data_IF_045612082133
#
_entry.id   IF_045612082133
#
_cell.length_a   1.000
_cell.length_b   1.000
_cell.length_c   1.000
_cell.angle_alpha   90.00
_cell.angle_beta   90.00
_cell.angle_gamma   90.00
#
_symmetry.space_group_name_H-M   'P 1'
#
loop_
_entity.id
_entity.type
_entity.pdbx_description
1 polymer ?
#
# COMPACT_ATOMS: atom_id res chain seq x y z
N UNK A 1 21.46 -0.24 -3.37
CA UNK A 1 19.86 -0.36 -3.90
C UNK A 1 19.41 -0.19 -2.23
N UNK A 2 18.91 0.70 -1.79
CA UNK A 2 18.46 0.54 -0.66
C UNK A 2 17.50 -0.14 -0.48
N UNK A 3 16.97 -1.30 0.87
CA UNK A 3 15.77 -2.08 1.08
C UNK A 3 14.88 -0.84 1.95
N UNK A 4 13.57 -1.65 1.53
CA UNK A 4 12.83 -0.74 1.93
C UNK A 4 11.45 -1.77 2.68
N UNK A 5 11.04 -0.98 4.01
CA UNK A 5 10.33 -1.98 4.64
C UNK A 5 8.84 -1.21 4.80
N UNK A 6 7.88 -1.58 4.38
CA UNK A 6 6.03 -1.14 4.33
C UNK A 6 5.34 -2.03 5.32
N UNK A 7 5.01 -1.34 6.59
CA UNK A 7 3.97 -2.52 7.65
C UNK A 7 2.38 -1.74 7.09
N UNK A 8 1.83 -2.67 6.50
CA UNK A 8 0.16 -2.69 6.13
C UNK A 8 0.71 -2.59 4.41
N UNK A 9 -0.46 -3.40 4.02
CA UNK A 9 -1.55 -3.95 2.38
C UNK A 9 -2.23 -3.14 2.53
N UNK A 10 -2.56 -1.92 2.78
CA UNK A 10 -3.90 -1.44 2.77
C UNK A 10 -3.61 -0.51 1.25
N UNK A 11 -4.45 0.15 0.50
CA UNK A 11 -4.40 0.90 -0.45
C UNK A 11 -3.06 2.11 -0.04
N UNK A 12 -3.13 2.62 0.89
CA UNK A 12 -1.57 3.63 0.43
C UNK A 12 -0.46 2.45 0.77
N UNK A 13 -0.44 1.74 1.33
CA UNK A 13 0.76 1.01 1.37
C UNK A 13 1.12 0.34 0.28
N UNK A 14 0.40 -0.04 -0.62
CA UNK A 14 0.58 -0.61 -1.75
C UNK A 14 0.85 0.08 -2.60
N UNK A 15 0.08 1.04 -3.06
CA UNK A 15 0.58 2.80 -3.67
C UNK A 15 1.68 3.29 -3.14
N UNK A 16 2.27 3.28 -2.16
CA UNK A 16 3.71 3.41 -1.92
C UNK A 16 4.52 2.77 -2.23
N UNK A 17 3.99 1.40 -2.10
CA UNK A 17 5.58 -0.25 -2.64
C UNK A 17 5.62 0.27 -4.18
N UNK A 18 4.69 0.88 -4.37
CA UNK A 18 4.45 0.09 -6.34
C UNK A 18 5.18 1.30 -6.70
N UNK A 19 5.32 2.47 -6.15
CA UNK A 19 6.01 4.18 -6.29
C UNK A 19 7.50 3.74 -6.24
N UNK A 20 7.77 3.19 -4.49
CA UNK A 20 8.90 2.66 -4.76
C UNK A 20 9.95 1.70 -5.67
N UNK A 21 9.18 0.82 -5.81
CA UNK A 21 9.82 0.09 -6.99
C UNK A 21 10.28 0.63 -8.12
N UNK A 22 8.82 1.29 -8.61
CA UNK A 22 9.60 2.16 -9.98
C UNK A 22 10.21 2.77 -10.02
N UNK A 23 10.75 3.30 -8.36
CA UNK A 23 12.25 3.81 -8.71
C UNK A 23 13.79 2.94 -8.34
N UNK A 24 13.57 1.75 -8.18
CA UNK A 24 14.36 1.07 -8.46
C UNK A 24 14.76 0.65 -6.89
N UNK A 25 13.89 0.67 -5.79
CA UNK A 25 14.07 0.21 -4.61
C UNK A 25 13.82 -1.42 -4.30
N UNK A 26 14.44 -1.91 -3.46
CA UNK A 26 14.02 -3.06 -3.49
C UNK A 26 12.92 -3.15 -1.79
N UNK A 27 11.60 -3.69 -2.10
CA UNK A 27 10.33 -3.78 -1.56
C UNK A 27 10.26 -4.63 -0.83
N UNK A 28 9.95 -5.09 0.64
CA UNK A 28 9.11 -5.72 1.05
C UNK A 28 7.72 -5.00 2.20
N UNK A 29 6.60 -5.47 1.66
CA UNK A 29 5.35 -5.47 2.59
C UNK A 29 4.96 -6.64 3.32
N UNK A 30 5.04 -6.44 4.15
CA UNK A 30 3.95 -6.90 5.70
C UNK A 30 2.83 -6.61 6.00
N UNK A 31 1.99 -7.58 6.35
CA UNK A 31 1.00 -7.61 6.40
C UNK A 31 0.47 -7.77 7.83
N UNK A 32 -0.53 -7.99 8.67
CA UNK A 32 -1.13 -9.08 9.72
C UNK A 32 -2.39 -9.98 9.18
N UNK A 33 -2.67 -8.98 8.10
CA UNK A 33 -4.08 -10.00 7.83
C UNK A 33 -3.72 -11.21 6.66
N UNK A 34 -4.54 -11.92 6.32
CA UNK A 34 -4.18 -13.27 5.60
C UNK A 34 -3.43 -12.54 4.02
N UNK A 35 -4.77 -11.60 3.65
CA UNK A 35 -4.58 -11.17 2.16
C UNK A 35 -4.75 -9.29 2.61
N UNK A 36 -4.58 -9.12 1.23
CA UNK A 36 -4.22 -7.34 1.05
C UNK A 36 -5.62 -6.39 1.20
N UNK A 37 -5.74 -5.56 1.85
CA UNK A 37 -6.79 -4.77 1.85
C UNK A 37 -7.62 -5.22 3.00
N UNK A 38 -7.34 -6.40 3.72
CA UNK A 38 -8.55 -6.99 4.57
C UNK A 38 -9.19 -6.05 5.70
N UNK A 39 -8.82 -4.11 5.69
CA UNK A 39 -9.45 -4.00 6.59
C UNK A 39 -10.16 -2.61 6.19
N UNK A 40 -9.81 -1.27 6.79
CA UNK A 40 -10.39 0.00 5.82
C UNK A 40 -10.44 -0.04 4.68
N UNK A 41 -9.30 -0.65 3.98
CA UNK A 41 -9.48 -0.61 2.01
C UNK A 41 -10.75 -1.32 1.69
N UNK A 42 -11.11 -2.46 2.52
CA UNK A 42 -12.12 -3.40 2.37
C UNK A 42 -13.10 -2.49 1.94
N UNK A 43 -13.68 -2.03 2.52
CA UNK A 43 -15.15 -1.43 3.06
C UNK A 43 -15.36 -0.20 2.95
N UNK A 44 -14.43 0.95 2.39
CA UNK A 44 -14.52 2.17 2.31
C UNK A 44 -15.45 2.59 1.30
N UNK A 45 -16.23 2.05 0.75
CA UNK A 45 -17.22 2.85 -0.13
C UNK A 45 -16.32 3.10 -1.84
N UNK A 46 -15.28 3.00 -2.27
CA UNK A 46 -14.77 3.14 -3.12
C UNK A 46 -15.09 4.67 -3.61
N UNK A 47 -15.62 5.77 -2.75
CA UNK A 47 -15.68 7.22 -3.03
C UNK A 47 -14.41 7.56 -3.16
N UNK A 48 -14.20 8.83 -4.52
CA UNK A 48 -13.22 9.23 -4.65
C UNK A 48 -13.99 10.86 -4.90
N UNK A 49 -13.63 11.48 -4.06
CA UNK A 49 -13.71 13.34 -3.67
C UNK A 49 -12.45 13.93 -3.94
N UNK A 50 -12.65 14.60 -5.10
CA UNK A 50 -11.57 15.49 -5.68
C UNK A 50 -11.93 16.90 -5.03
N UNK A 51 -11.40 17.83 -4.98
CA UNK A 51 -11.60 18.92 -4.71
C UNK A 51 -10.20 19.91 -5.33
N UNK A 52 -10.08 20.97 -5.92
CA UNK A 52 -9.20 22.04 -6.50
C UNK A 52 -9.02 22.94 -5.81
#
# INVERSE_FOLDING_TARGET
>A
MSKIVIIGAGITGLSTAYALLERGYDVTVLDRQRYAAMETSFANGGQISASN
#
